data_IF_020963261716
#
_entry.id   IF_020963261716
#
_cell.length_a   1.000
_cell.length_b   1.000
_cell.length_c   1.000
_cell.angle_alpha   90.00
_cell.angle_beta   90.00
_cell.angle_gamma   90.00
#
_symmetry.space_group_name_H-M   'P 1'
#
loop_
_entity.id
_entity.type
_entity.pdbx_description
1 polymer ?
#
# COMPACT_ATOMS: atom_id res chain seq x y z
N UNK A 1 21.69 13.28 -7.11
CA UNK A 1 21.45 12.25 -7.05
C UNK A 1 19.72 12.13 -6.37
N UNK A 2 19.06 12.35 -7.30
CA UNK A 2 17.55 13.02 -6.54
C UNK A 2 16.68 11.28 -6.72
N UNK A 3 16.89 9.96 -7.04
CA UNK A 3 16.46 8.82 -6.57
C UNK A 3 16.36 8.76 -4.83
N UNK A 4 16.97 9.06 -4.23
CA UNK A 4 16.90 8.76 -2.80
C UNK A 4 15.53 10.01 -1.99
N UNK A 5 15.01 11.26 -2.49
CA UNK A 5 14.31 11.64 -2.18
C UNK A 5 13.25 11.92 -1.96
N UNK A 6 12.88 11.28 -3.55
CA UNK A 6 11.40 10.60 -4.05
C UNK A 6 11.32 8.86 -3.42
N UNK A 7 11.89 8.50 -3.24
CA UNK A 7 12.41 7.06 -2.14
C UNK A 7 12.02 7.01 -0.71
N UNK A 8 12.89 8.47 -0.01
CA UNK A 8 12.45 8.51 1.22
C UNK A 8 11.01 8.79 1.32
N UNK A 9 10.44 10.56 0.31
CA UNK A 9 8.86 10.55 0.56
C UNK A 9 8.53 9.46 0.32
N UNK A 10 8.35 9.19 -0.33
CA UNK A 10 7.64 7.24 -0.73
C UNK A 10 7.25 6.18 0.65
N UNK A 11 8.46 6.02 1.26
CA UNK A 11 8.70 5.66 2.45
C UNK A 11 7.79 5.88 3.69
N UNK A 12 8.00 7.70 3.75
CA UNK A 12 7.09 8.31 4.86
C UNK A 12 5.78 8.10 4.56
N UNK A 13 5.27 7.87 3.34
CA UNK A 13 4.05 7.90 2.64
C UNK A 13 3.31 6.92 3.10
N UNK A 14 3.98 5.38 2.69
CA UNK A 14 3.48 4.32 3.26
C UNK A 14 3.62 3.84 4.47
N UNK A 15 4.38 4.19 5.17
CA UNK A 15 4.57 4.17 6.92
C UNK A 15 3.45 4.60 7.15
N UNK A 16 2.61 5.55 7.07
CA UNK A 16 1.73 6.77 6.98
C UNK A 16 0.28 6.13 6.67
N UNK A 17 0.54 5.43 5.51
CA UNK A 17 -0.57 4.61 5.45
C UNK A 17 -1.06 3.33 5.79
N UNK A 18 0.22 2.84 6.05
CA UNK A 18 -0.19 1.14 6.58
C UNK A 18 -0.61 1.80 8.09
N UNK A 19 -0.62 3.22 8.66
CA UNK A 19 -1.17 3.12 10.50
C UNK A 19 -2.60 3.50 10.49
N UNK A 20 -2.91 3.46 8.59
CA UNK A 20 -4.30 4.35 8.61
C UNK A 20 -4.94 2.86 8.45
N UNK A 21 -4.77 1.75 7.54
CA UNK A 21 -5.30 0.64 7.07
C UNK A 21 -5.00 -0.18 8.27
N UNK A 22 -4.01 0.06 8.97
CA UNK A 22 -4.22 -0.71 10.45
C UNK A 22 -5.23 -0.88 11.11
N UNK A 23 -6.50 0.27 10.84
CA UNK A 23 -7.54 0.66 11.57
C UNK A 23 -8.75 0.17 11.31
N UNK A 24 -8.70 -0.25 9.82
CA UNK A 24 -9.73 -0.55 8.93
C UNK A 24 -9.33 -2.13 9.18
N UNK A 25 -8.57 -2.77 8.83
CA UNK A 25 -8.15 -4.66 8.51
C UNK A 25 -6.94 -4.90 9.30
N UNK A 26 -6.91 -6.44 8.98
CA UNK A 26 -5.83 -6.82 9.22
C UNK A 26 -4.83 -6.92 7.76
N UNK A 27 -3.56 -6.36 8.14
CA UNK A 27 -2.48 -5.94 7.52
C UNK A 27 -0.83 -6.90 7.49
N UNK A 28 -0.92 -7.33 6.35
CA UNK A 28 0.02 -8.56 6.44
C UNK A 28 1.77 -8.68 6.40
N UNK A 29 1.86 -7.29 6.31
CA UNK A 29 3.49 -6.78 6.72
C UNK A 29 3.27 -5.38 7.46
N UNK A 30 3.87 -5.17 8.46
CA UNK A 30 3.81 -3.97 9.32
C UNK A 30 4.16 -2.99 9.00
N UNK A 31 5.81 -2.98 8.04
CA UNK A 31 6.62 -1.82 7.51
C UNK A 31 6.61 -1.91 6.02
N UNK A 32 6.36 -1.00 5.23
CA UNK A 32 6.82 -0.93 3.73
C UNK A 32 7.56 -1.44 3.59
N UNK A 33 7.52 -2.27 2.18
CA UNK A 33 8.21 -3.52 1.47
C UNK A 33 9.22 -2.33 0.57
N UNK A 34 10.32 -3.07 0.00
CA UNK A 34 11.03 -2.36 -1.42
C UNK A 34 10.88 -3.32 -2.26
N UNK A 35 10.33 -3.43 -3.33
CA UNK A 35 9.88 -3.74 -4.33
C UNK A 35 10.09 -3.24 -5.94
N UNK A 36 10.81 -4.04 -6.93
CA UNK A 36 11.58 -3.84 -8.33
C UNK A 36 10.56 -3.50 -9.44
N UNK A 37 9.43 -3.04 -8.99
CA UNK A 37 7.85 -2.96 -10.10
C UNK A 37 8.24 -2.15 -10.95
N UNK A 38 7.94 -2.24 -12.56
CA UNK A 38 7.96 -1.03 -12.83
C UNK A 38 7.26 0.43 -12.76
N UNK A 39 5.73 0.46 -12.50
CA UNK A 39 5.14 1.49 -11.72
C UNK A 39 5.91 2.15 -10.53
N UNK A 40 6.77 1.85 -9.46
CA UNK A 40 7.25 2.36 -8.44
C UNK A 40 8.78 3.18 -9.11
N UNK A 41 9.02 3.42 -10.46
CA UNK A 41 10.32 3.71 -10.96
C UNK A 41 10.69 5.10 -10.93
N UNK A 42 9.53 6.09 -10.67
CA UNK A 42 9.33 7.66 -11.14
C UNK A 42 10.89 7.90 -10.18
N UNK A 43 11.74 8.58 -10.72
CA UNK A 43 12.88 8.90 -9.62
C UNK A 43 12.24 10.10 -9.16
N UNK A 44 11.67 10.98 -9.68
CA UNK A 44 11.28 12.57 -9.27
C UNK A 44 9.82 12.61 -8.64
N UNK A 45 8.72 11.39 -8.67
CA UNK A 45 8.09 11.32 -8.06
C UNK A 45 7.31 10.15 -6.94
N UNK A 46 7.25 10.31 -5.62
CA UNK A 46 7.37 9.39 -4.44
C UNK A 46 6.31 8.61 -5.28
N UNK A 47 6.52 7.27 -5.45
CA UNK A 47 5.26 6.45 -5.95
C UNK A 47 5.35 5.20 -4.90
N UNK A 48 3.96 4.42 -4.09
CA UNK A 48 3.56 3.46 -3.50
C UNK A 48 2.35 2.46 -4.25
N UNK A 49 2.92 1.34 -4.02
CA UNK A 49 1.72 0.24 -4.18
C UNK A 49 0.80 0.02 -3.08
N UNK A 50 -0.38 -0.05 -3.18
CA UNK A 50 -1.12 -0.70 -1.76
C UNK A 50 -1.66 -1.73 -2.13
N UNK A 51 -1.71 -2.89 -1.30
CA UNK A 51 -2.07 -4.35 -1.30
C UNK A 51 -3.52 -4.26 -0.61
N UNK A 52 -4.36 -4.11 -1.09
CA UNK A 52 -5.72 -3.99 -0.22
C UNK A 52 -6.31 -5.23 0.48
N UNK A 53 -6.13 -6.28 -0.50
CA UNK A 53 -6.04 -7.55 0.30
C UNK A 53 -5.70 -8.85 -1.02
N UNK A 54 -5.76 -9.99 -0.23
CA UNK A 54 -6.20 -10.99 -1.36
C UNK A 54 -7.24 -11.87 -2.09
N UNK A 55 -7.45 -11.61 -3.25
CA UNK A 55 -8.54 -12.63 -4.25
C UNK A 55 -8.52 -13.60 -4.18
N UNK A 56 -7.03 -14.28 -3.53
CA UNK A 56 -7.07 -15.83 -3.74
C UNK A 56 -7.58 -16.28 -2.60
N UNK A 57 -7.82 -15.59 -1.46
CA UNK A 57 -8.53 -15.57 -0.02
C UNK A 57 -10.16 -15.70 -0.02
N UNK A 58 -10.82 -16.49 0.16
CA UNK A 58 -12.57 -16.49 -0.35
C UNK A 58 -13.11 -15.06 0.47
N UNK A 59 -12.44 -15.37 1.74
CA UNK A 59 -13.15 -14.37 3.06
C UNK A 59 -12.71 -12.80 2.58
N UNK A 60 -11.34 -12.46 2.43
CA UNK A 60 -10.72 -11.70 1.69
C UNK A 60 -11.12 -10.66 0.52
N UNK A 61 -11.64 -11.82 -0.64
CA UNK A 61 -12.21 -11.34 -1.74
C UNK A 61 -13.63 -10.83 -1.80
N UNK A 62 -14.56 -11.07 -0.91
CA UNK A 62 -15.99 -11.04 -0.03
C UNK A 62 -15.77 -9.49 0.09
N UNK A 63 -14.76 -9.60 1.33
CA UNK A 63 -14.39 -8.10 1.99
C UNK A 63 -14.34 -7.31 0.91
N UNK A 64 -13.44 -7.67 -0.62
CA UNK A 64 -12.99 -6.19 -1.63
C UNK A 64 -13.97 -5.82 -2.41
N UNK A 65 -14.93 -7.18 -2.67
CA UNK A 65 -15.96 -6.90 -3.34
C UNK A 65 -17.45 -6.10 -2.72
N UNK A 66 -17.45 -5.69 -1.01
CA UNK A 66 -18.42 -4.90 -0.56
C UNK A 66 -18.06 -3.42 -0.59
N UNK A 67 -19.16 -2.87 -1.03
CA UNK A 67 -19.25 -0.98 -1.51
C UNK A 67 -18.39 -0.55 0.02
N UNK A 68 -19.20 -0.92 1.52
CA UNK A 68 -18.94 -0.30 2.61
C UNK A 68 -17.41 -0.82 2.93
N UNK A 69 -17.29 -1.88 2.76
CA UNK A 69 -15.16 -1.85 2.81
C UNK A 69 -14.65 -1.21 2.01
N UNK A 70 -14.85 -1.16 1.23
CA UNK A 70 -14.18 -0.07 0.09
C UNK A 70 -13.80 1.09 0.25
N UNK A 71 -15.82 1.98 1.02
CA UNK A 71 -15.97 3.13 1.46
C UNK A 71 -15.09 3.52 2.52
N UNK A 72 -14.19 2.35 3.52
CA UNK A 72 -13.34 2.59 4.68
C UNK A 72 -11.89 2.43 4.67
N UNK A 73 -11.38 1.76 3.11
CA UNK A 73 -9.96 1.93 2.45
C UNK A 73 -10.07 3.44 2.14
#
# INVERSE_FOLDING_TARGET
LQFGHSQRGGYDVATSMISQLQRIGEIHKRRPEHASLGVLRSPDIPSVLVETGFISNNSEERLLASDDYQQQL
#
